data_IF_919144164351
#
_entry.id   IF_919144164351
#
_cell.length_a   1.000
_cell.length_b   1.000
_cell.length_c   1.000
_cell.angle_alpha   90.00
_cell.angle_beta   90.00
_cell.angle_gamma   90.00
#
_symmetry.space_group_name_H-M   'P 1'
#
loop_
_entity.id
_entity.type
_entity.pdbx_description
1 polymer ?
#
# COMPACT_ATOMS: atom_id res chain seq x y z
N UNK A 1 24.99 2.26 -37.97
CA UNK A 1 23.98 1.69 -36.98
C UNK A 1 23.02 0.22 -37.48
N UNK A 2 23.58 -0.70 -37.13
CA UNK A 2 22.46 -2.05 -37.67
C UNK A 2 20.51 -2.03 -36.96
N UNK A 3 19.79 -2.25 -37.75
CA UNK A 3 18.49 -2.21 -36.38
C UNK A 3 18.85 -3.28 -35.56
N UNK A 4 18.44 -3.52 -34.40
CA UNK A 4 18.61 -4.44 -33.42
C UNK A 4 16.82 -5.15 -33.73
N UNK A 5 17.48 -6.89 -34.34
CA UNK A 5 16.36 -7.82 -34.38
C UNK A 5 15.05 -7.87 -33.35
N UNK A 6 15.73 -7.61 -32.41
CA UNK A 6 14.13 -7.71 -31.41
C UNK A 6 13.16 -6.32 -31.19
N UNK A 7 14.29 -5.08 -31.91
CA UNK A 7 12.78 -3.72 -31.45
C UNK A 7 12.22 -4.30 -33.15
N UNK A 8 12.32 -4.95 -34.38
CA UNK A 8 11.97 -5.13 -35.63
C UNK A 8 10.56 -6.45 -35.38
N UNK A 9 10.70 -7.24 -34.18
CA UNK A 9 9.96 -7.92 -33.66
C UNK A 9 9.09 -7.19 -32.82
N UNK A 10 9.22 -6.39 -32.06
CA UNK A 10 8.76 -5.32 -31.18
C UNK A 10 7.14 -4.71 -31.86
N UNK A 11 7.63 -4.28 -32.83
CA UNK A 11 7.07 -3.48 -33.68
C UNK A 11 6.10 -3.58 -34.80
N UNK A 12 6.89 -4.97 -35.03
CA UNK A 12 5.49 -6.38 -35.77
C UNK A 12 4.34 -6.49 -34.90
N UNK A 13 4.82 -6.62 -33.51
CA UNK A 13 3.59 -7.79 -32.59
C UNK A 13 2.89 -6.36 -32.11
N UNK A 14 2.81 -5.15 -32.66
CA UNK A 14 1.98 -4.34 -31.46
C UNK A 14 0.70 -4.59 -32.59
N UNK A 15 -0.45 -4.54 -31.91
CA UNK A 15 -1.53 -5.27 -32.18
C UNK A 15 -1.66 -3.12 -32.75
N UNK A 16 -2.85 -3.15 -34.07
CA UNK A 16 -3.02 -1.86 -34.74
C UNK A 16 -3.86 -1.44 -33.36
N UNK A 17 -3.61 0.21 -33.04
CA UNK A 17 -4.17 0.68 -32.21
C UNK A 17 -5.03 1.26 -33.18
N UNK A 18 -6.48 1.53 -32.20
CA UNK A 18 -7.50 2.64 -33.36
C UNK A 18 -7.12 4.03 -31.81
N UNK A 19 -7.26 5.08 -32.12
CA UNK A 19 -7.06 5.99 -30.96
C UNK A 19 -8.86 6.12 -30.57
N UNK A 20 -8.82 5.76 -29.28
CA UNK A 20 -10.00 5.95 -28.26
C UNK A 20 -11.25 7.02 -29.05
N UNK A 21 -12.49 6.74 -29.19
CA UNK A 21 -13.20 7.66 -29.65
C UNK A 21 -13.98 8.77 -28.79
N UNK A 22 -13.65 9.92 -28.45
CA UNK A 22 -13.92 10.80 -27.72
C UNK A 22 -15.10 10.54 -27.16
N UNK A 23 -16.11 10.10 -28.11
CA UNK A 23 -17.46 9.46 -27.19
C UNK A 23 -17.31 8.41 -26.26
N UNK A 24 -16.32 7.68 -26.34
CA UNK A 24 -16.09 6.46 -25.19
C UNK A 24 -15.91 6.61 -24.45
N UNK A 25 -14.66 7.70 -24.77
CA UNK A 25 -14.39 7.95 -23.21
C UNK A 25 -14.72 9.36 -22.50
N UNK A 26 -15.79 9.63 -23.36
CA UNK A 26 -16.71 10.62 -22.19
C UNK A 26 -18.02 9.34 -21.96
N UNK A 27 -18.26 8.09 -22.65
CA UNK A 27 -19.16 7.83 -22.09
C UNK A 27 -18.57 6.75 -20.98
N UNK A 28 -17.41 6.31 -20.75
CA UNK A 28 -16.45 5.74 -19.66
C UNK A 28 -16.46 6.75 -18.14
N UNK A 29 -16.27 7.93 -18.96
CA UNK A 29 -16.21 8.80 -17.47
C UNK A 29 -17.89 9.43 -16.73
N UNK A 30 -19.03 9.05 -18.01
CA UNK A 30 -19.91 9.10 -17.06
C UNK A 30 -20.46 8.13 -15.89
N UNK A 31 -19.96 7.13 -16.69
CA UNK A 31 -20.44 5.61 -16.09
C UNK A 31 -19.83 5.87 -15.05
N UNK A 32 -18.45 6.15 -15.01
CA UNK A 32 -17.85 5.79 -13.93
C UNK A 32 -18.56 7.11 -12.87
N UNK A 33 -18.96 8.01 -13.36
CA UNK A 33 -19.97 9.11 -12.64
C UNK A 33 -21.32 9.10 -11.67
N UNK A 34 -21.96 7.98 -12.51
CA UNK A 34 -22.90 7.31 -11.99
C UNK A 34 -22.82 5.89 -10.97
N UNK A 35 -21.37 5.42 -10.68
CA UNK A 35 -21.25 4.33 -10.19
C UNK A 35 -20.64 5.13 -8.46
N UNK A 36 -20.43 6.68 -8.81
CA UNK A 36 -19.25 7.25 -7.79
C UNK A 36 -20.56 8.08 -6.91
N UNK A 37 -21.62 8.55 -7.54
CA UNK A 37 -22.82 9.01 -6.57
C UNK A 37 -23.51 8.33 -5.45
N UNK A 38 -23.14 8.01 -4.34
CA UNK A 38 -24.49 7.01 -3.42
C UNK A 38 -25.74 7.52 -3.47
N UNK A 39 -26.55 7.33 -3.93
CA UNK A 39 -27.81 7.33 -4.04
C UNK A 39 -28.62 8.08 -2.93
N UNK A 40 -28.82 9.35 -2.91
CA UNK A 40 -29.45 9.89 -1.93
C UNK A 40 -31.18 9.16 -1.98
N UNK A 41 -31.60 8.44 -0.84
CA UNK A 41 -33.02 8.33 -0.74
C UNK A 41 -33.73 9.42 -0.44
N UNK A 42 -34.76 10.26 -0.71
CA UNK A 42 -35.24 11.08 0.05
C UNK A 42 -36.43 10.21 1.54
N UNK A 43 -36.33 10.79 2.14
CA UNK A 43 -36.73 10.53 3.68
C UNK A 43 -37.74 10.31 3.78
N UNK A 44 -38.64 9.39 3.92
CA UNK A 44 -40.22 8.85 4.24
C UNK A 44 -39.50 8.70 6.02
N UNK A 45 -39.99 9.27 6.99
CA UNK A 45 -39.66 8.90 8.21
C UNK A 45 -40.34 8.08 8.83
N UNK A 46 -39.96 7.09 9.50
CA UNK A 46 -40.63 6.23 10.84
C UNK A 46 -39.64 6.33 11.67
N UNK A 47 -40.45 6.74 13.12
CA UNK A 47 -39.33 6.87 14.34
C UNK A 47 -39.44 5.10 14.32
N UNK A 48 -38.36 4.17 15.00
CA UNK A 48 -38.26 3.08 15.90
C UNK A 48 -36.75 2.99 16.18
N UNK A 49 -36.81 2.94 17.26
CA UNK A 49 -35.62 1.75 17.68
C UNK A 49 -34.48 2.60 18.15
N UNK A 50 -33.89 3.25 19.09
CA UNK A 50 -32.56 3.25 19.39
C UNK A 50 -31.85 1.80 19.95
N UNK A 51 -30.81 1.55 18.84
CA UNK A 51 -30.11 0.54 18.95
C UNK A 51 -28.55 1.19 18.36
N UNK A 52 -27.89 1.77 19.89
CA UNK A 52 -26.59 2.23 19.45
C UNK A 52 -25.71 1.10 19.28
N UNK A 53 -25.60 0.28 18.16
CA UNK A 53 -24.49 -0.34 18.24
C UNK A 53 -22.98 0.59 17.77
N UNK A 54 -22.59 1.17 18.72
CA UNK A 54 -21.27 1.24 18.86
C UNK A 54 -20.10 0.49 17.77
N UNK A 55 -20.49 0.24 16.39
CA UNK A 55 -19.35 -0.53 15.40
C UNK A 55 -18.20 0.63 15.58
N UNK A 56 -17.41 0.46 17.05
CA UNK A 56 -16.17 1.08 16.78
C UNK A 56 -15.36 0.29 15.63
N UNK A 57 -15.60 1.00 14.69
CA UNK A 57 -15.41 0.25 13.05
C UNK A 57 -15.14 0.71 12.17
N UNK A 58 -13.68 1.00 12.20
CA UNK A 58 -12.61 1.29 10.81
C UNK A 58 -12.96 2.42 10.20
N UNK A 59 -11.78 3.47 10.73
CA UNK A 59 -11.42 4.42 9.32
C UNK A 59 -11.24 3.65 8.35
N UNK A 60 -12.02 3.53 6.99
CA UNK A 60 -11.87 3.39 6.29
C UNK A 60 -10.98 4.31 5.77
N UNK A 61 -9.64 4.73 5.87
CA UNK A 61 -9.01 5.10 4.55
C UNK A 61 -9.00 5.03 3.56
N UNK A 62 -9.43 5.53 2.86
CA UNK A 62 -9.52 6.11 1.32
C UNK A 62 -7.89 5.43 0.56
N UNK A 63 -7.03 4.13 0.81
CA UNK A 63 -5.83 4.27 0.23
C UNK A 63 -5.98 4.76 -0.88
N UNK A 64 -5.75 6.45 -0.81
CA UNK A 64 -5.03 7.05 -2.26
C UNK A 64 -3.84 6.59 -2.69
N UNK A 65 -4.18 5.73 -3.91
CA UNK A 65 -3.19 5.27 -4.46
C UNK A 65 -2.92 6.28 -5.48
N UNK A 66 -1.52 7.19 -4.76
CA UNK A 66 -0.96 8.06 -5.10
C UNK A 66 0.00 7.76 -6.45
N UNK A 67 -0.16 9.03 -7.00
CA UNK A 67 0.59 8.78 -8.70
C UNK A 67 2.23 9.11 -8.35
N UNK A 68 3.11 8.52 -7.52
CA UNK A 68 4.71 9.06 -7.40
C UNK A 68 4.64 8.10 -7.76
N UNK A 69 5.91 7.74 -7.93
CA UNK A 69 7.12 7.16 -8.90
C UNK A 69 7.52 6.30 -8.40
N UNK A 70 6.92 5.27 -7.91
CA UNK A 70 7.98 3.86 -7.28
C UNK A 70 8.47 3.00 -7.90
N UNK A 71 9.78 2.67 -7.20
CA UNK A 71 10.60 1.66 -7.74
C UNK A 71 10.66 0.65 -7.83
N UNK A 72 10.55 -0.40 -9.55
CA UNK A 72 10.56 -1.42 -10.09
C UNK A 72 10.58 -2.37 -8.74
N UNK A 73 9.34 -3.00 -8.89
CA UNK A 73 8.89 -4.61 -8.37
C UNK A 73 8.39 -3.56 -6.83
N UNK A 74 7.85 -2.43 -6.73
CA UNK A 74 6.90 -1.61 -5.25
C UNK A 74 5.30 -2.70 -5.88
N UNK A 75 4.90 -3.40 -5.29
CA UNK A 75 3.27 -3.58 -5.45
C UNK A 75 2.21 -2.74 -4.75
N UNK A 76 1.69 -1.95 -5.56
CA UNK A 76 0.52 -1.21 -4.88
C UNK A 76 -1.12 -1.81 -4.01
N UNK A 77 -0.78 -3.24 -4.35
CA UNK A 77 -1.66 -4.31 -3.18
C UNK A 77 -1.07 -4.37 -2.05
N UNK A 78 0.33 -4.32 -2.48
CA UNK A 78 1.12 -4.58 -0.76
C UNK A 78 1.44 -3.18 0.06
N UNK A 79 0.39 -2.39 -0.19
CA UNK A 79 0.59 -1.13 0.78
C UNK A 79 -0.02 -1.13 1.91
N UNK A 80 0.26 0.22 2.93
CA UNK A 80 -0.10 0.46 4.09
C UNK A 80 0.34 1.99 4.06
N UNK A 81 -0.94 2.76 4.53
CA UNK A 81 -0.88 4.03 4.69
C UNK A 81 -1.23 4.48 6.32
N UNK A 82 -0.19 5.79 6.32
CA UNK A 82 -0.28 6.13 7.97
C UNK A 82 0.16 7.54 7.81
N UNK A 83 -0.36 8.54 9.31
CA UNK A 83 -0.23 9.52 9.06
C UNK A 83 1.47 9.62 9.70
N UNK A 84 1.99 10.45 9.03
CA UNK A 84 3.41 10.89 9.51
C UNK A 84 2.85 12.02 10.56
N UNK A 85 4.57 12.59 11.74
CA UNK A 85 4.05 14.03 12.65
C UNK A 85 3.83 14.79 11.96
N UNK A 86 4.53 15.27 10.99
CA UNK A 86 4.76 16.63 10.15
C UNK A 86 4.72 16.25 8.76
N UNK A 87 5.03 14.91 7.82
CA UNK A 87 4.57 15.14 6.37
C UNK A 87 2.90 14.47 5.87
N UNK A 88 2.55 14.16 6.71
CA UNK A 88 0.88 14.08 6.22
C UNK A 88 1.03 13.01 5.94
N UNK A 89 -0.37 12.65 5.13
CA UNK A 89 -0.56 11.13 5.05
C UNK A 89 1.01 10.62 4.02
N UNK A 90 1.16 9.36 4.36
CA UNK A 90 2.25 8.72 3.85
C UNK A 90 1.44 7.43 3.34
N UNK A 91 2.07 6.89 2.05
CA UNK A 91 1.48 5.71 1.54
C UNK A 91 3.24 4.92 1.91
N UNK A 92 2.77 3.61 2.21
CA UNK A 92 4.56 2.77 2.36
C UNK A 92 3.49 1.43 1.24
N UNK A 93 4.78 1.21 0.75
CA UNK A 93 4.68 -0.12 0.02
C UNK A 93 5.85 -1.20 0.01
N UNK A 94 6.08 -2.18 -0.21
CA UNK A 94 6.98 -3.22 0.18
C UNK A 94 6.39 -4.05 -1.09
N UNK A 95 7.90 -4.39 -1.46
CA UNK A 95 8.32 -5.44 -2.45
C UNK A 95 9.37 -5.87 -2.38
N UNK A 96 9.51 -6.42 -3.76
CA UNK A 96 11.41 -7.50 -4.28
C UNK A 96 11.30 -8.48 -3.11
N UNK A 97 10.53 -9.07 -3.04
CA UNK A 97 10.14 -9.90 -1.64
C UNK A 97 10.83 -11.19 -2.26
N UNK A 98 11.92 -11.90 -1.59
CA UNK A 98 12.27 -12.75 -2.40
C UNK A 98 12.62 -14.14 -1.05
N UNK A 99 11.97 -15.26 -1.10
CA UNK A 99 11.39 -16.10 -0.56
C UNK A 99 13.40 -16.64 -0.46
N UNK A 100 13.26 -17.34 0.61
CA UNK A 100 15.05 -17.72 1.00
C UNK A 100 14.80 -19.67 0.12
N UNK A 101 14.15 -20.02 0.34
CA UNK A 101 13.51 -21.26 -1.06
C UNK A 101 12.73 -20.69 -1.98
N UNK A 102 13.76 -20.56 -3.10
CA UNK A 102 12.99 -20.37 -4.04
C UNK A 102 11.99 -21.06 -5.24
N UNK A 103 12.10 -22.12 -4.91
CA UNK A 103 10.88 -23.27 -5.08
C UNK A 103 9.47 -22.82 -4.61
N UNK A 104 9.06 -22.07 -3.35
CA UNK A 104 8.36 -21.48 -2.60
C UNK A 104 8.01 -20.02 -3.03
N UNK A 105 8.69 -19.14 -4.08
CA UNK A 105 8.60 -17.79 -4.40
C UNK A 105 6.72 -17.62 -4.77
N UNK A 106 6.10 -18.41 -5.61
CA UNK A 106 5.16 -18.82 -5.90
C UNK A 106 3.64 -18.42 -4.59
N UNK A 107 4.03 -19.41 -3.51
CA UNK A 107 3.35 -19.25 -2.40
C UNK A 107 3.63 -18.54 -1.55
N UNK A 108 4.62 -18.02 -0.91
CA UNK A 108 4.90 -16.83 -0.64
C UNK A 108 4.31 -15.49 -1.02
N UNK A 109 4.92 -15.45 -2.36
CA UNK A 109 3.87 -13.76 -2.95
C UNK A 109 2.23 -14.35 -2.84
N UNK A 110 1.83 -15.22 -2.85
CA UNK A 110 0.19 -15.76 -2.93
C UNK A 110 -0.06 -15.40 -1.42
N UNK A 111 0.79 -15.70 -0.42
CA UNK A 111 -0.07 -16.24 1.23
C UNK A 111 0.25 -14.31 1.71
N UNK A 112 1.40 -13.52 1.05
CA UNK A 112 1.52 -11.83 1.05
C UNK A 112 0.32 -11.23 0.56
N UNK A 113 -0.04 -11.48 -0.91
CA UNK A 113 -1.43 -10.75 -1.46
C UNK A 113 -2.32 -11.32 -0.72
N UNK A 114 -2.42 -12.25 -0.29
CA UNK A 114 -3.95 -12.62 0.42
C UNK A 114 -3.73 -12.37 1.74
N UNK A 115 -2.95 -12.22 3.00
CA UNK A 115 -2.56 -11.54 3.95
C UNK A 115 -2.96 -9.94 3.38
N UNK A 116 -2.80 -9.26 2.28
CA UNK A 116 -2.93 -7.85 2.73
C UNK A 116 -3.95 -7.56 1.74
N UNK A 117 -4.62 -8.54 1.46
CA UNK A 117 -6.48 -8.53 1.05
C UNK A 117 -7.30 -9.10 2.27
N UNK A 118 -6.91 -9.70 3.02
CA UNK A 118 -7.96 -10.10 3.57
C UNK A 118 -7.91 -9.77 4.85
N UNK A 119 -6.85 -9.41 5.81
CA UNK A 119 -6.45 -7.87 6.61
C UNK A 119 -6.78 -6.95 7.21
N UNK A 120 -6.97 -6.73 7.84
CA UNK A 120 -6.84 -4.85 8.70
C UNK A 120 -5.60 -4.85 8.87
N UNK A 121 -4.81 -4.22 7.92
CA UNK A 121 -2.87 -4.13 7.98
C UNK A 121 -2.98 -2.87 8.61
N UNK A 122 -3.64 -2.03 8.98
CA UNK A 122 -3.70 -1.06 9.87
C UNK A 122 -3.37 -1.56 10.95
N UNK A 123 -4.50 -2.38 12.00
CA UNK A 123 -4.81 -2.90 13.10
C UNK A 123 -3.97 -3.82 13.39
N UNK A 124 -3.51 -4.68 12.76
CA UNK A 124 -1.87 -5.27 12.64
C UNK A 124 -1.11 -4.67 13.12
N UNK A 125 -0.81 -3.94 12.07
CA UNK A 125 1.14 -2.96 12.44
C UNK A 125 0.67 -1.96 13.71
N UNK A 126 -0.32 -1.68 13.93
CA UNK A 126 -0.52 -0.30 15.09
C UNK A 126 -0.05 -1.26 16.72
N UNK A 127 -0.18 -2.64 16.73
CA UNK A 127 0.40 -3.03 18.06
C UNK A 127 2.19 -2.71 17.85
N UNK A 128 2.84 -2.56 17.06
CA UNK A 128 4.45 -2.69 16.82
C UNK A 128 4.88 -1.44 16.52
N UNK A 129 4.05 -0.59 16.07
CA UNK A 129 4.83 1.09 16.06
C UNK A 129 5.19 1.69 17.16
N UNK A 130 4.86 1.54 18.76
CA UNK A 130 5.29 2.36 19.49
C UNK A 130 6.85 1.15 20.42
N UNK A 131 6.62 0.09 19.72
CA UNK A 131 7.97 -0.69 19.92
C UNK A 131 9.20 0.00 19.39
N UNK A 132 9.49 -0.16 17.92
CA UNK A 132 10.07 0.36 17.33
C UNK A 132 10.42 1.86 17.64
N UNK A 133 9.73 2.68 17.50
CA UNK A 133 9.77 3.90 18.01
C UNK A 133 10.67 4.24 19.13
N UNK A 134 10.15 3.32 20.28
CA UNK A 134 10.95 3.77 21.83
C UNK A 134 12.52 3.64 21.79
N UNK A 135 12.88 2.43 20.30
CA UNK A 135 14.29 2.33 20.07
C UNK A 135 14.98 3.29 19.63
N UNK A 136 14.38 3.67 18.52
CA UNK A 136 14.70 5.11 17.37
C UNK A 136 14.63 6.24 18.32
N UNK A 137 13.88 6.54 18.80
CA UNK A 137 13.97 7.62 20.02
C UNK A 137 15.08 7.79 21.11
N UNK A 138 15.54 6.95 21.35
CA UNK A 138 16.99 6.53 22.12
C UNK A 138 18.55 6.63 21.74
N UNK A 139 18.22 6.83 19.54
CA UNK A 139 19.56 6.59 19.05
C UNK A 139 20.10 8.01 18.61
N UNK A 140 21.14 8.51 19.41
CA UNK A 140 21.44 9.99 19.67
C UNK A 140 22.04 10.74 18.33
N UNK A 141 21.88 9.74 17.10
CA UNK A 141 22.73 10.03 16.16
C UNK A 141 21.18 11.04 15.05
N UNK A 142 20.35 11.05 15.50
CA UNK A 142 19.03 11.89 15.02
C UNK A 142 18.88 13.03 15.67
N UNK A 143 19.52 13.53 16.87
CA UNK A 143 19.73 14.50 17.82
C UNK A 143 19.09 15.96 16.89
N UNK A 144 19.86 16.07 15.23
CA UNK A 144 20.35 17.09 14.59
C UNK A 144 19.36 17.29 13.57
N UNK A 145 18.77 16.12 13.06
CA UNK A 145 18.09 16.23 11.78
C UNK A 145 16.17 16.40 12.05
N UNK A 146 16.47 17.63 11.26
CA UNK A 146 14.74 18.60 11.71
C UNK A 146 13.62 17.41 11.16
N UNK A 147 14.16 16.30 10.62
CA UNK A 147 13.03 15.36 9.83
C UNK A 147 13.08 14.48 11.02
N UNK A 148 13.84 13.83 12.10
CA UNK A 148 14.29 13.13 12.86
C UNK A 148 12.74 12.35 13.16
N UNK A 149 11.78 12.96 13.59
CA UNK A 149 10.80 12.88 13.84
C UNK A 149 9.59 11.82 12.93
N UNK A 150 9.86 12.64 11.61
CA UNK A 150 8.63 11.46 10.36
C UNK A 150 10.20 10.53 10.13
N UNK A 151 11.15 10.72 9.81
CA UNK A 151 12.23 9.57 9.41
C UNK A 151 12.03 8.49 10.45
N UNK A 152 12.21 8.48 11.66
CA UNK A 152 12.03 7.65 12.88
C UNK A 152 10.64 6.71 13.00
N UNK A 153 9.52 7.85 12.39
CA UNK A 153 7.57 7.45 12.50
C UNK A 153 8.28 6.48 11.36
N UNK A 154 8.41 6.70 10.05
CA UNK A 154 8.63 5.91 8.74
C UNK A 154 9.29 4.64 9.13
N UNK A 155 10.70 4.51 9.74
CA UNK A 155 11.40 3.77 9.81
C UNK A 155 10.55 2.32 10.63
N UNK A 156 9.82 2.83 12.32
CA UNK A 156 9.14 2.02 12.83
C UNK A 156 7.68 1.83 12.25
N UNK A 157 7.23 2.47 11.28
CA UNK A 157 6.24 1.87 10.55
C UNK A 157 6.25 1.10 9.57
N UNK A 158 7.23 0.85 9.04
CA UNK A 158 8.61 -0.23 7.98
C UNK A 158 8.43 -1.68 8.75
N UNK A 159 9.52 -1.41 9.73
CA UNK A 159 9.84 -2.21 10.71
C UNK A 159 8.61 -3.22 11.91
N UNK A 160 7.32 -2.42 11.70
CA UNK A 160 6.11 -2.72 12.57
C UNK A 160 5.29 -3.36 11.26
N UNK A 161 5.24 -2.87 10.13
CA UNK A 161 4.88 -3.92 8.86
C UNK A 161 5.42 -5.17 8.20
N UNK A 162 6.80 -5.42 8.98
CA UNK A 162 7.48 -6.80 8.25
C UNK A 162 6.79 -7.40 9.72
N UNK A 163 7.24 -6.80 10.62
CA UNK A 163 6.66 -7.58 11.95
C UNK A 163 5.47 -8.19 11.88
N UNK A 164 4.49 -7.74 11.79
CA UNK A 164 3.17 -7.72 11.43
C UNK A 164 3.05 -8.78 10.48
N UNK A 165 3.53 -8.36 8.93
CA UNK A 165 3.60 -9.74 7.98
C UNK A 165 4.11 -10.88 8.02
N UNK A 166 5.03 -10.69 9.15
CA UNK A 166 5.86 -11.77 9.59
C UNK A 166 5.04 -12.96 9.96
N UNK A 167 4.06 -12.24 11.34
CA UNK A 167 3.43 -12.59 12.51
C UNK A 167 1.61 -13.66 11.23
N UNK A 168 1.22 -12.74 10.48
CA UNK A 168 0.25 -13.13 9.75
C UNK A 168 0.97 -14.34 8.84
N UNK A 169 1.53 -14.01 8.41
CA UNK A 169 2.23 -15.30 7.00
C UNK A 169 2.51 -16.87 7.80
N UNK A 170 2.75 -16.78 9.91
CA UNK A 170 3.03 -18.25 10.05
C UNK A 170 1.64 -18.98 10.45
N UNK A 171 0.35 -18.51 10.32
CA UNK A 171 -0.53 -18.99 9.98
C UNK A 171 -0.84 -19.92 8.59
N UNK A 172 -0.12 -18.94 7.34
CA UNK A 172 0.16 -19.89 6.32
C UNK A 172 1.35 -20.06 5.92
N UNK A 173 2.01 -20.73 7.10
CA UNK A 173 2.95 -21.61 6.82
C UNK A 173 4.25 -20.91 5.97
N UNK A 174 4.69 -19.35 6.98
CA UNK A 174 5.71 -19.40 6.32
C UNK A 174 6.33 -18.86 7.86
N UNK A 175 7.54 -18.90 8.00
CA UNK A 175 8.12 -17.92 8.95
C UNK A 175 8.88 -16.99 8.56
N UNK A 176 10.18 -16.41 10.26
CA UNK A 176 10.67 -15.15 9.72
C UNK A 176 11.93 -15.50 8.11
N UNK A 177 12.21 -16.87 8.63
CA UNK A 177 13.45 -17.81 7.70
C UNK A 177 12.52 -18.42 6.44
N UNK A 178 11.63 -17.93 6.32
CA UNK A 178 11.21 -18.04 4.80
C UNK A 178 11.35 -16.92 3.50
N UNK A 179 11.61 -15.66 4.23
CA UNK A 179 11.43 -14.76 3.77
C UNK A 179 13.67 -14.10 3.65
N UNK A 180 14.00 -14.26 2.71
CA UNK A 180 15.89 -13.93 2.43
C UNK A 180 16.16 -11.93 2.21
N UNK A 181 15.15 -11.25 1.30
CA UNK A 181 15.14 -10.60 1.20
C UNK A 181 13.63 -9.72 1.10
N UNK A 182 13.56 -8.22 0.88
CA UNK A 182 12.49 -7.48 0.92
C UNK A 182 12.91 -5.80 1.00
N UNK A 183 11.79 -5.46 0.23
CA UNK A 183 12.15 -3.91 0.65
C UNK A 183 11.14 -3.13 1.03
N UNK A 184 11.02 -1.51 1.54
CA UNK A 184 9.79 -0.46 1.56
C UNK A 184 10.26 0.28 0.85
N UNK A 185 9.16 1.22 0.92
CA UNK A 185 9.56 2.71 0.01
C UNK A 185 8.23 3.61 0.75
N UNK A 186 8.55 4.03 0.91
CA UNK A 186 7.59 5.57 1.64
C UNK A 186 7.44 6.62 0.52
N UNK A 187 5.96 7.36 0.72
CA UNK A 187 5.88 8.48 0.04
C UNK A 187 4.68 9.42 0.94
N UNK A 188 4.95 10.29 0.98
CA UNK A 188 4.33 11.06 1.94
C UNK A 188 3.78 12.62 1.29
N UNK A 189 2.75 13.00 1.42
CA UNK A 189 2.21 14.62 0.67
C UNK A 189 3.22 15.52 0.71
N UNK A 190 3.54 15.61 2.49
CA UNK A 190 4.36 16.86 2.61
C UNK A 190 5.66 16.32 2.96
N UNK A 191 6.41 14.77 2.28
CA UNK A 191 7.85 14.62 2.34
C UNK A 191 8.79 16.08 2.24
N UNK A 192 9.92 15.87 3.06
CA UNK A 192 10.95 16.76 2.89
C UNK A 192 12.13 16.40 3.03
N UNK A 193 12.28 15.63 1.88
CA UNK A 193 13.67 15.00 1.25
C UNK A 193 14.92 16.45 1.00
N UNK A 194 14.79 17.03 1.14
CA UNK A 194 15.54 18.50 0.59
C UNK A 194 16.54 18.56 1.99
#
# INVERSE_FOLDING_TARGET
MTPDPLDSTLERSAPATRAADASDLRAMMAAARTEAHPRRHRRVGIVAGALTLTLAGGASFAAASSSWDWSAGMNPNRSHTYLSPTWGECELRVGNIVAANPLRQFELDRAIDDWFATEDVAAEVEPYIAGHLDVLKRDPSNGSDPRAADTNHWVAVDEALWDAMSAGLRDRGFDNASISSGGGQVHCDGEQWK
#
